data_IF_064745330077
#
_entry.id   IF_064745330077
#
_cell.length_a   1.000
_cell.length_b   1.000
_cell.length_c   1.000
_cell.angle_alpha   90.00
_cell.angle_beta   90.00
_cell.angle_gamma   90.00
#
_symmetry.space_group_name_H-M   'P 1'
#
loop_
_entity.id
_entity.type
_entity.pdbx_description
1 polymer ?
#
# COMPACT_ATOMS: atom_id res chain seq x y z
N UNK A 1 -46.93 -29.39 -49.35
CA UNK A 1 -46.21 -28.32 -50.12
C UNK A 1 -45.87 -27.42 -49.35
N UNK A 2 -47.03 -27.10 -49.03
CA UNK A 2 -47.66 -25.82 -48.12
C UNK A 2 -46.24 -25.19 -47.18
N UNK A 3 -46.76 -26.42 -45.66
CA UNK A 3 -45.98 -26.29 -45.00
C UNK A 3 -44.16 -26.71 -44.56
N UNK A 4 -43.90 -27.29 -45.67
CA UNK A 4 -42.57 -27.13 -45.81
C UNK A 4 -42.08 -25.69 -46.06
N UNK A 5 -42.54 -25.14 -47.06
CA UNK A 5 -42.01 -23.88 -46.95
C UNK A 5 -42.22 -22.49 -46.25
N UNK A 6 -43.23 -22.83 -44.96
CA UNK A 6 -43.38 -22.02 -43.77
C UNK A 6 -42.40 -22.46 -42.81
N UNK A 7 -41.90 -23.98 -42.50
CA UNK A 7 -41.27 -24.12 -41.86
C UNK A 7 -39.95 -23.55 -42.31
N UNK A 8 -39.13 -24.19 -43.59
CA UNK A 8 -38.23 -23.39 -44.01
C UNK A 8 -38.23 -21.74 -43.79
N UNK A 9 -38.98 -21.14 -44.17
CA UNK A 9 -38.90 -19.71 -43.77
C UNK A 9 -38.43 -18.76 -42.21
N UNK A 10 -39.22 -19.84 -41.05
CA UNK A 10 -39.05 -19.83 -40.05
C UNK A 10 -37.47 -20.35 -39.61
N UNK A 11 -37.32 -21.51 -40.16
CA UNK A 11 -35.74 -21.74 -39.43
C UNK A 11 -34.36 -20.71 -40.16
N UNK A 12 -35.39 -20.12 -41.32
CA UNK A 12 -34.08 -19.27 -42.31
C UNK A 12 -34.31 -17.60 -41.37
N UNK A 13 -35.06 -17.42 -40.92
CA UNK A 13 -35.53 -15.83 -40.11
C UNK A 13 -34.86 -16.33 -38.32
N UNK A 14 -35.12 -17.50 -37.83
CA UNK A 14 -34.26 -17.59 -36.75
C UNK A 14 -32.84 -17.80 -37.06
N UNK A 15 -32.11 -18.26 -38.20
CA UNK A 15 -31.19 -18.36 -38.27
C UNK A 15 -30.11 -17.01 -38.84
N UNK A 16 -30.90 -15.97 -39.31
CA UNK A 16 -30.77 -14.76 -39.29
C UNK A 16 -30.66 -13.86 -37.89
N UNK A 17 -31.85 -14.20 -36.87
CA UNK A 17 -31.33 -13.77 -35.80
C UNK A 17 -30.35 -13.69 -35.07
N UNK A 18 -30.08 -15.12 -35.03
CA UNK A 18 -28.78 -15.84 -34.61
C UNK A 18 -27.50 -14.89 -35.00
N UNK A 19 -27.37 -14.92 -36.40
CA UNK A 19 -26.04 -14.48 -37.23
C UNK A 19 -26.02 -12.69 -36.32
N UNK A 20 -27.16 -12.21 -36.51
CA UNK A 20 -27.17 -10.56 -36.09
C UNK A 20 -27.02 -10.52 -34.81
N UNK A 21 -26.97 -11.42 -33.93
CA UNK A 21 -26.81 -11.62 -32.20
C UNK A 21 -25.93 -11.40 -32.34
N UNK A 22 -25.05 -12.87 -33.21
CA UNK A 22 -23.61 -13.09 -32.63
C UNK A 22 -22.43 -11.96 -33.19
N UNK A 23 -22.90 -11.00 -34.66
CA UNK A 23 -22.53 -9.86 -34.91
C UNK A 23 -21.98 -8.70 -33.94
N UNK A 24 -23.76 -8.36 -33.43
CA UNK A 24 -23.75 -7.42 -32.14
C UNK A 24 -22.44 -7.70 -31.33
N UNK A 25 -22.73 -8.97 -30.84
CA UNK A 25 -21.82 -9.32 -29.33
C UNK A 25 -19.90 -9.03 -30.10
N UNK A 26 -19.61 -9.56 -31.03
CA UNK A 26 -18.63 -8.95 -31.40
C UNK A 26 -18.23 -7.97 -31.79
N UNK A 27 -18.80 -6.77 -31.85
CA UNK A 27 -18.61 -5.42 -32.01
C UNK A 27 -18.76 -4.68 -30.23
N UNK A 28 -18.74 -5.29 -29.22
CA UNK A 28 -19.12 -5.48 -28.01
C UNK A 28 -18.14 -5.50 -27.34
N UNK A 29 -17.38 -6.72 -27.80
CA UNK A 29 -15.89 -7.02 -27.59
C UNK A 29 -15.05 -6.20 -27.30
N UNK A 30 -14.51 -5.14 -26.66
CA UNK A 30 -13.01 -4.75 -26.86
C UNK A 30 -12.17 -5.54 -26.59
N UNK A 31 -11.23 -6.13 -27.56
CA UNK A 31 -9.89 -7.21 -27.70
C UNK A 31 -9.02 -6.52 -27.03
N UNK A 32 -8.54 -7.05 -26.38
CA UNK A 32 -7.36 -5.89 -25.48
C UNK A 32 -6.45 -5.32 -26.42
N UNK A 33 -6.62 -4.20 -26.05
CA UNK A 33 -5.20 -3.67 -27.07
C UNK A 33 -4.17 -3.86 -26.32
N UNK A 34 -3.03 -4.49 -26.47
CA UNK A 34 -1.18 -4.91 -26.12
C UNK A 34 -0.57 -3.90 -27.06
N UNK A 35 0.06 -3.03 -26.16
CA UNK A 35 1.14 -2.13 -26.00
C UNK A 35 2.23 -2.91 -27.28
N UNK A 36 2.72 -2.18 -28.42
CA UNK A 36 3.84 -2.74 -29.57
C UNK A 36 5.11 -2.19 -28.52
N UNK A 37 5.07 -1.86 -26.62
CA UNK A 37 6.37 -1.89 -26.20
C UNK A 37 6.95 -3.18 -25.60
N UNK A 38 8.14 -3.76 -26.26
CA UNK A 38 8.40 -4.89 -25.66
C UNK A 38 10.08 -4.20 -24.71
N UNK A 39 9.98 -4.19 -23.07
CA UNK A 39 10.99 -3.97 -22.85
C UNK A 39 12.14 -4.76 -22.86
N UNK A 40 13.50 -4.46 -22.97
CA UNK A 40 14.47 -5.12 -23.09
C UNK A 40 14.70 -5.98 -21.68
N UNK A 41 14.90 -6.95 -22.04
CA UNK A 41 15.53 -8.13 -21.11
C UNK A 41 16.49 -7.74 -20.14
N UNK A 42 16.25 -6.77 -19.35
CA UNK A 42 17.61 -6.57 -18.26
C UNK A 42 17.57 -7.47 -17.34
N UNK A 43 18.64 -8.42 -17.32
CA UNK A 43 18.59 -8.97 -15.68
C UNK A 43 18.47 -8.03 -14.49
N UNK A 44 17.11 -8.48 -13.81
CA UNK A 44 17.46 -8.27 -11.96
C UNK A 44 18.37 -8.66 -11.90
N UNK A 45 19.32 -7.25 -11.74
CA UNK A 45 20.23 -7.16 -11.07
C UNK A 45 19.89 -6.89 -9.26
N UNK A 46 20.29 -7.45 -8.43
CA UNK A 46 20.11 -7.05 -7.14
C UNK A 46 20.88 -6.06 -6.68
N UNK A 47 20.47 -4.95 -5.84
CA UNK A 47 21.28 -3.75 -5.59
C UNK A 47 22.32 -4.07 -4.26
N UNK A 48 23.75 -4.12 -4.56
CA UNK A 48 24.48 -3.98 -3.36
C UNK A 48 24.28 -4.01 -1.93
N UNK A 49 24.98 -4.35 -1.41
CA UNK A 49 24.40 -4.49 0.06
C UNK A 49 25.42 -3.16 0.58
N UNK A 50 26.01 -2.59 0.23
CA UNK A 50 26.90 -1.15 0.27
C UNK A 50 26.16 -0.10 -0.59
N UNK A 51 25.12 -0.43 -1.25
CA UNK A 51 24.62 0.91 -1.83
C UNK A 51 24.08 1.65 -0.64
N UNK A 52 23.93 2.96 -1.29
CA UNK A 52 23.43 4.18 -0.50
C UNK A 52 22.20 4.03 0.18
N UNK A 53 20.81 3.62 -0.53
CA UNK A 53 20.00 3.10 -0.11
C UNK A 53 19.90 2.02 1.30
N UNK A 54 20.57 1.52 1.11
CA UNK A 54 20.85 0.42 1.80
C UNK A 54 21.46 0.93 3.77
N UNK A 55 22.42 2.20 3.94
CA UNK A 55 22.94 2.84 4.25
C UNK A 55 22.24 2.18 6.03
N UNK A 56 22.54 2.29 7.08
CA UNK A 56 22.10 2.22 8.73
C UNK A 56 22.48 3.38 9.01
N UNK A 57 21.09 3.82 9.78
CA UNK A 57 21.04 5.21 10.11
C UNK A 57 22.22 5.46 11.49
N UNK A 58 23.22 6.33 11.47
CA UNK A 58 24.02 6.69 12.71
C UNK A 58 23.40 6.73 13.96
N UNK A 59 24.07 6.28 15.33
CA UNK A 59 24.02 6.45 16.17
C UNK A 59 23.47 5.21 16.97
N UNK A 60 23.62 5.24 18.45
CA UNK A 60 23.36 3.65 19.11
C UNK A 60 21.71 3.38 19.24
N UNK A 61 21.33 1.95 19.11
CA UNK A 61 20.31 1.82 18.58
C UNK A 61 19.04 2.35 18.15
N UNK A 62 19.92 3.36 16.80
CA UNK A 62 18.98 4.42 16.19
C UNK A 62 17.90 3.21 15.52
N UNK A 63 16.91 4.20 15.28
CA UNK A 63 15.85 2.81 14.84
C UNK A 63 15.87 3.17 13.21
N UNK A 64 15.72 1.59 12.61
CA UNK A 64 15.85 1.88 11.23
C UNK A 64 14.48 1.27 10.42
N UNK A 65 14.48 0.80 9.40
CA UNK A 65 13.10 0.40 8.49
C UNK A 65 11.87 0.92 8.98
N UNK A 66 11.65 2.25 8.91
CA UNK A 66 11.17 2.93 9.79
C UNK A 66 9.26 2.95 8.67
N UNK A 67 8.40 2.72 8.94
CA UNK A 67 7.55 2.57 8.25
C UNK A 67 6.31 2.90 8.70
N UNK A 68 4.94 3.61 8.21
CA UNK A 68 3.68 3.61 8.44
C UNK A 68 2.97 3.20 7.96
N UNK A 69 1.38 2.59 8.43
CA UNK A 69 0.33 2.22 7.83
C UNK A 69 -0.82 3.33 8.57
N UNK A 70 -2.25 2.83 7.79
CA UNK A 70 -3.42 3.83 7.87
C UNK A 70 -3.78 2.21 9.33
N UNK A 71 -4.03 2.52 10.88
CA UNK A 71 -4.44 2.14 11.76
C UNK A 71 -5.80 1.99 12.03
N UNK A 72 -7.01 2.57 11.39
CA UNK A 72 -8.44 2.34 11.52
C UNK A 72 -8.82 2.16 10.44
N UNK A 73 -10.40 2.57 10.26
CA UNK A 73 -11.57 2.38 9.39
C UNK A 73 -11.30 4.02 8.76
N UNK A 74 -11.38 4.76 9.59
CA UNK A 74 -11.50 6.28 8.97
C UNK A 74 -10.37 7.41 8.75
N UNK A 75 -9.12 6.37 9.17
CA UNK A 75 -7.99 7.42 8.81
C UNK A 75 -7.49 8.23 9.78
N UNK A 76 -8.43 7.87 11.21
CA UNK A 76 -7.69 8.66 12.66
C UNK A 76 -6.62 8.05 13.70
N UNK A 77 -6.34 6.88 12.78
CA UNK A 77 -5.33 6.09 13.52
C UNK A 77 -3.88 5.72 12.74
N UNK A 78 -2.84 5.93 13.32
CA UNK A 78 -1.77 5.46 12.04
C UNK A 78 -0.78 4.61 12.75
N UNK A 79 -0.57 3.43 12.59
CA UNK A 79 0.22 2.39 13.05
C UNK A 79 1.86 2.78 12.45
N UNK A 80 2.58 3.24 13.51
CA UNK A 80 4.33 3.82 13.27
C UNK A 80 4.78 1.93 14.05
N UNK A 81 6.07 1.86 12.75
CA UNK A 81 6.31 0.81 13.00
C UNK A 81 8.15 0.60 12.56
N UNK A 82 8.76 0.04 13.28
CA UNK A 82 10.49 0.51 13.03
C UNK A 82 11.20 -0.66 13.39
N UNK A 83 12.46 -0.54 13.32
CA UNK A 83 13.64 -2.17 14.24
C UNK A 83 14.58 -1.14 14.74
N UNK A 84 15.28 -1.87 16.02
CA UNK A 84 16.05 -1.65 17.01
C UNK A 84 16.90 -2.64 16.36
N UNK A 85 18.29 -2.83 16.70
CA UNK A 85 18.99 -3.87 16.50
C UNK A 85 20.15 -4.22 17.71
N UNK A 86 20.49 -2.99 18.49
CA UNK A 86 21.32 -3.32 19.13
C UNK A 86 20.60 -3.87 21.12
N UNK A 87 19.05 -3.14 20.97
CA UNK A 87 18.84 -3.53 22.24
C UNK A 87 17.41 -3.25 22.46
N UNK A 88 16.45 -3.58 22.93
CA UNK A 88 14.88 -3.94 22.75
C UNK A 88 14.57 -2.41 22.70
N UNK A 89 14.50 -1.53 23.70
CA UNK A 89 14.46 -0.09 23.24
C UNK A 89 12.99 -0.13 23.90
N UNK A 90 12.68 1.68 23.50
CA UNK A 90 10.99 1.67 23.74
C UNK A 90 10.35 1.27 22.73
N UNK A 91 9.05 1.37 22.53
CA UNK A 91 8.35 1.10 21.75
C UNK A 91 6.96 2.52 21.80
N UNK A 92 8.00 3.67 22.13
CA UNK A 92 7.00 4.84 22.97
C UNK A 92 7.04 5.84 21.44
N UNK A 93 5.51 6.37 20.94
CA UNK A 93 5.61 6.98 19.60
C UNK A 93 5.28 9.03 20.41
N UNK A 94 6.34 9.66 20.88
CA UNK A 94 6.18 11.16 20.89
C UNK A 94 5.58 11.76 19.81
N UNK A 95 4.15 12.01 19.76
CA UNK A 95 4.06 12.92 18.30
C UNK A 95 2.99 14.21 19.02
N UNK A 96 3.03 15.41 17.79
CA UNK A 96 2.37 16.23 17.72
C UNK A 96 1.77 17.26 16.60
N UNK A 97 0.22 17.57 16.52
CA UNK A 97 0.42 18.00 14.87
C UNK A 97 1.24 19.51 15.03
N UNK A 98 1.29 19.69 14.07
CA UNK A 98 2.12 21.09 13.14
C UNK A 98 2.19 22.19 14.26
N UNK A 99 0.80 22.55 14.40
CA UNK A 99 0.39 24.09 15.30
C UNK A 99 0.42 23.64 16.64
N UNK A 100 0.61 22.26 17.46
CA UNK A 100 0.57 21.97 18.73
C UNK A 100 1.96 22.49 19.37
N UNK A 101 1.61 23.22 20.72
CA UNK A 101 2.61 23.25 21.66
C UNK A 101 3.07 21.85 22.25
N UNK A 102 1.78 20.91 22.65
CA UNK A 102 1.68 19.88 23.47
C UNK A 102 2.44 18.26 22.40
N UNK A 103 3.22 17.95 23.30
CA UNK A 103 3.66 16.77 22.15
C UNK A 103 2.90 15.39 23.23
N UNK A 104 2.05 14.99 22.41
CA UNK A 104 1.25 13.59 23.07
C UNK A 104 2.20 12.37 22.82
N UNK A 105 1.95 11.10 23.89
CA UNK A 105 2.86 10.11 23.85
C UNK A 105 1.42 8.60 23.37
N UNK A 106 2.14 7.70 22.88
CA UNK A 106 1.50 6.50 22.72
C UNK A 106 2.22 5.28 22.87
N UNK A 107 1.62 4.28 23.46
CA UNK A 107 2.79 3.10 24.06
C UNK A 107 2.13 2.00 22.93
N UNK A 108 3.51 1.39 22.26
CA UNK A 108 3.61 0.27 21.65
C UNK A 108 3.45 -0.96 22.55
N UNK A 109 3.88 -1.97 21.16
CA UNK A 109 4.58 -3.03 21.64
C UNK A 109 5.49 -3.94 20.72
N UNK A 110 6.46 -4.62 21.32
CA UNK A 110 7.90 -5.17 20.83
C UNK A 110 7.62 -6.25 20.47
N UNK A 111 7.83 -7.21 19.20
CA UNK A 111 7.81 -8.62 18.78
C UNK A 111 9.57 -8.98 18.48
N UNK A 112 9.75 -9.54 18.18
CA UNK A 112 10.80 -10.37 17.72
C UNK A 112 10.08 -11.64 16.68
N UNK A 113 10.98 -12.47 15.37
CA UNK A 113 11.08 -13.60 15.30
C UNK A 113 11.98 -14.70 14.18
N UNK A 114 11.91 -15.86 13.98
CA UNK A 114 13.23 -16.51 13.38
C UNK A 114 12.98 -17.07 12.50
N UNK A 115 13.91 -17.21 11.39
CA UNK A 115 13.65 -17.91 10.17
C UNK A 115 14.75 -19.02 10.18
N UNK A 116 14.93 -20.14 10.36
CA UNK A 116 15.92 -21.12 9.64
C UNK A 116 16.90 -20.46 10.82
N UNK A 117 18.09 -19.85 10.11
CA UNK A 117 19.47 -20.00 11.43
C UNK A 117 19.48 -18.09 11.32
N UNK A 118 18.32 -17.52 10.59
CA UNK A 118 17.86 -16.16 11.29
C UNK A 118 17.58 -15.56 11.94
N UNK A 119 17.59 -14.76 12.99
CA UNK A 119 16.78 -13.57 13.82
C UNK A 119 16.79 -12.59 13.97
N UNK A 120 15.18 -11.88 13.73
CA UNK A 120 14.94 -10.12 13.69
C UNK A 120 15.82 -9.67 14.38
N UNK A 121 15.58 -8.62 14.12
CA UNK A 121 15.86 -7.60 15.24
C UNK A 121 14.94 -7.40 16.31
N UNK A 122 14.44 -6.37 17.18
CA UNK A 122 13.16 -5.89 17.57
C UNK A 122 12.15 -5.27 17.12
N UNK A 123 11.21 -5.58 16.75
CA UNK A 123 10.70 -4.83 16.35
C UNK A 123 9.56 -4.21 16.82
N UNK A 124 9.03 -3.19 16.46
CA UNK A 124 8.34 -2.19 17.47
C UNK A 124 6.53 -2.08 16.49
N UNK A 125 5.78 -2.03 16.99
CA UNK A 125 4.62 -1.37 16.51
C UNK A 125 3.64 -0.50 17.59
N UNK A 126 3.22 0.63 16.93
CA UNK A 126 2.41 1.68 17.99
C UNK A 126 1.63 1.80 17.04
N UNK A 127 0.09 2.32 17.73
CA UNK A 127 -0.97 2.82 16.85
C UNK A 127 -1.07 3.87 18.10
N UNK A 128 -0.65 5.52 16.96
CA UNK A 128 -1.39 6.62 17.65
C UNK A 128 -2.83 6.45 17.09
N UNK A 129 -3.16 7.44 18.10
CA UNK A 129 -5.03 7.24 17.79
C UNK A 129 -5.10 8.33 17.93
N UNK A 130 -7.15 8.94 17.48
CA UNK A 130 -7.54 10.39 17.67
C UNK A 130 -6.88 11.43 17.12
N UNK A 131 -6.34 10.95 15.53
CA UNK A 131 -5.98 11.66 14.95
C UNK A 131 -6.98 12.78 14.34
N UNK A 132 -6.57 14.26 14.57
CA UNK A 132 -7.30 15.12 13.01
C UNK A 132 -7.50 14.56 11.67
N UNK A 133 -8.73 15.02 10.48
CA UNK A 133 -7.74 14.54 9.74
C UNK A 133 -7.06 16.00 9.09
N UNK A 134 -6.75 15.56 7.74
CA UNK A 134 -6.23 16.74 6.95
C UNK A 134 -4.78 17.73 7.81
N UNK A 135 -4.94 16.82 8.53
CA UNK A 135 -2.88 17.40 9.51
C UNK A 135 -2.14 17.20 9.31
N UNK A 136 -0.89 17.64 9.43
CA UNK A 136 0.28 16.89 9.96
C UNK A 136 0.52 17.02 11.28
N UNK A 137 1.25 15.92 11.04
CA UNK A 137 2.04 15.95 12.38
C UNK A 137 3.52 15.50 12.58
N UNK A 138 3.64 15.65 13.38
CA UNK A 138 5.06 15.20 13.31
C UNK A 138 5.64 14.05 14.50
N UNK A 139 6.66 12.86 14.56
CA UNK A 139 6.58 12.10 15.46
C UNK A 139 8.10 11.77 15.81
N UNK A 140 8.20 11.30 16.58
CA UNK A 140 9.84 11.17 16.81
C UNK A 140 9.49 9.20 17.76
N UNK A 141 10.38 8.73 17.80
CA UNK A 141 10.67 7.51 18.05
C UNK A 141 12.30 7.09 18.26
N UNK A 142 12.46 5.87 18.63
CA UNK A 142 13.89 5.74 19.53
C UNK A 142 13.93 6.31 21.11
N UNK A 143 12.74 6.22 21.65
CA UNK A 143 12.81 7.44 22.76
C UNK A 143 13.72 6.80 23.85
N UNK A 144 14.85 7.12 24.56
CA UNK A 144 16.00 6.92 25.33
C UNK A 144 16.94 6.92 24.88
N UNK A 145 17.33 6.48 23.71
CA UNK A 145 18.32 6.43 22.58
C UNK A 145 18.82 7.46 21.62
N UNK A 146 18.91 7.15 20.46
CA UNK A 146 19.06 7.46 19.22
C UNK A 146 17.27 7.69 18.87
N UNK A 147 17.24 9.30 19.40
CA UNK A 147 16.00 9.88 18.38
C UNK A 147 16.14 10.17 17.05
N UNK A 148 14.99 9.44 16.48
CA UNK A 148 14.40 10.40 14.71
C UNK A 148 13.24 10.46 14.90
N UNK A 149 13.34 11.82 13.98
CA UNK A 149 11.94 12.57 13.72
C UNK A 149 11.65 12.58 12.25
N UNK A 150 10.21 12.15 12.11
CA UNK A 150 9.65 11.77 10.87
C UNK A 150 8.06 12.50 10.77
N UNK A 151 7.29 12.87 9.80
CA UNK A 151 6.30 12.94 9.39
C UNK A 151 4.82 13.11 8.83
N UNK A 152 3.85 12.78 8.93
CA UNK A 152 2.54 12.68 7.70
C UNK A 152 1.65 13.01 8.03
N UNK A 153 0.86 12.99 7.26
CA UNK A 153 -0.41 13.84 6.78
C UNK A 153 -1.65 13.15 6.65
N UNK A 154 -2.44 13.40 7.86
CA UNK A 154 -3.56 12.79 8.28
C UNK A 154 -4.31 12.76 6.67
N UNK A 155 -5.25 11.72 6.24
CA UNK A 155 -6.26 12.27 5.16
C UNK A 155 -7.52 13.21 5.83
N UNK A 156 -8.23 13.54 4.58
CA UNK A 156 -9.24 14.42 4.47
C UNK A 156 -9.90 12.99 5.36
N UNK A 157 -11.26 13.84 6.13
CA UNK A 157 -12.66 13.24 6.38
C UNK A 157 -13.26 12.61 5.00
N UNK A 158 -13.55 11.26 5.10
CA UNK A 158 -14.14 10.58 4.82
C UNK A 158 -15.25 11.02 3.87
N UNK A 159 -15.67 11.09 2.79
CA UNK A 159 -16.84 11.60 2.02
C UNK A 159 -16.95 11.27 0.16
N UNK A 160 -18.01 11.17 -0.58
CA UNK A 160 -18.42 10.76 -1.43
C UNK A 160 -17.24 11.64 -2.95
N UNK A 161 -17.42 13.17 -2.19
CA UNK A 161 -16.48 14.12 -3.40
C UNK A 161 -15.58 14.04 -2.79
N UNK A 162 -14.84 13.91 -1.97
CA UNK A 162 -12.51 14.05 -1.31
C UNK A 162 -12.46 13.13 -2.32
N UNK A 163 -11.27 14.23 -2.87
CA UNK A 163 -10.19 13.60 -3.74
C UNK A 163 -9.12 13.42 -3.24
N UNK A 164 -8.82 12.38 -3.41
CA UNK A 164 -7.43 11.55 -3.00
C UNK A 164 -6.23 10.62 -4.32
N UNK A 165 -5.38 11.19 -4.05
CA UNK A 165 -4.01 10.44 -5.34
C UNK A 165 -3.46 9.31 -4.71
N UNK A 166 -3.42 7.84 -5.15
CA UNK A 166 -3.30 6.99 -4.63
C UNK A 166 -1.45 6.09 -5.60
N UNK A 167 -0.88 5.91 -5.01
CA UNK A 167 0.20 4.87 -5.89
C UNK A 167 -0.44 3.57 -6.24
N UNK A 168 -0.10 3.28 -7.37
CA UNK A 168 -0.35 2.06 -7.27
C UNK A 168 1.56 1.26 -7.73
N UNK A 169 1.56 -0.09 -6.93
CA UNK A 169 3.07 -0.11 -7.15
C UNK A 169 2.82 -1.89 -7.10
N UNK A 170 3.59 -2.37 -7.51
CA UNK A 170 3.64 -3.87 -7.34
C UNK A 170 4.59 -4.24 -8.06
N UNK A 171 5.77 -5.74 -7.51
CA UNK A 171 7.05 -6.22 -7.66
C UNK A 171 7.70 -5.41 -7.78
N UNK A 172 8.06 -4.84 -6.24
CA UNK A 172 9.04 -3.85 -6.46
C UNK A 172 10.63 -4.72 -6.26
N UNK A 173 11.03 -5.81 -5.51
CA UNK A 173 11.98 -5.85 -5.73
C UNK A 173 11.98 -7.06 -6.20
#
# INVERSE_FOLDING_TARGET
MMRVFEKMGRTLHLGFLLALSLVLILNVAHGGKTSTFVRKVEKTVDMPFDSDVFAVPPGYNAPQQVHITQGDLEGKALIVSWVTVDEPGSSEVHYWSEHSKEKKKADGKVVTYRFFNYTSGFIHHTTIRQLKHNTKYHYEIGIGNTTRQFWFITPPEVGPDVPYTFGLIGDLG
#
